data_IF_972362193813
#
_entry.id   IF_972362193813
#
_cell.length_a   1.000
_cell.length_b   1.000
_cell.length_c   1.000
_cell.angle_alpha   90.00
_cell.angle_beta   90.00
_cell.angle_gamma   90.00
#
_symmetry.space_group_name_H-M   'P 1'
#
loop_
_entity.id
_entity.type
_entity.pdbx_description
1 polymer ?
#
# COMPACT_ATOMS: atom_id res chain seq x y z
N UNK A 1 -14.17 13.48 -0.66
CA UNK A 1 -13.33 12.92 -1.52
C UNK A 1 -12.33 13.59 -1.78
N UNK A 2 -10.98 12.63 -1.90
CA UNK A 2 -9.81 13.40 -2.27
C UNK A 2 -8.96 11.98 -3.50
N UNK A 3 -8.07 12.97 -4.33
CA UNK A 3 -7.49 12.00 -5.14
C UNK A 3 -5.95 11.86 -4.56
N UNK A 4 -5.14 10.46 -4.40
CA UNK A 4 -4.02 10.35 -3.67
C UNK A 4 -3.01 9.28 -4.88
N UNK A 5 -2.24 9.86 -5.21
CA UNK A 5 -1.10 8.91 -5.65
C UNK A 5 -0.82 7.47 -4.84
N UNK A 6 -0.77 6.27 -5.57
CA UNK A 6 -0.85 4.84 -4.57
C UNK A 6 0.25 4.30 -5.53
N UNK A 7 0.84 3.68 -4.94
CA UNK A 7 1.64 2.84 -5.70
C UNK A 7 1.49 1.07 -4.20
N UNK A 8 1.67 0.08 -4.99
CA UNK A 8 1.79 -0.98 -4.05
C UNK A 8 2.56 -2.25 -4.99
N UNK A 9 3.29 -3.13 -4.23
CA UNK A 9 3.22 -3.97 -4.43
C UNK A 9 2.47 -5.66 -5.08
N UNK A 10 2.66 -5.89 -5.88
CA UNK A 10 1.99 -7.17 -6.52
C UNK A 10 2.29 -8.35 -7.76
N UNK A 11 1.83 -9.75 -7.75
CA UNK A 11 2.11 -10.16 -8.87
C UNK A 11 1.81 -9.76 -10.22
N UNK A 12 1.79 -9.21 -11.12
CA UNK A 12 1.16 -8.52 -12.15
C UNK A 12 2.38 -9.25 -13.99
N UNK A 13 1.30 -8.82 -14.74
CA UNK A 13 1.58 -9.51 -16.11
C UNK A 13 2.78 -8.50 -16.65
N UNK A 14 3.15 -7.31 -15.72
CA UNK A 14 3.92 -5.93 -16.18
C UNK A 14 5.09 -5.76 -15.15
N UNK A 15 5.40 -6.47 -14.16
CA UNK A 15 6.08 -6.15 -13.20
C UNK A 15 5.62 -6.48 -11.62
N UNK A 16 6.65 -6.50 -10.70
CA UNK A 16 6.18 -6.34 -9.30
C UNK A 16 5.16 -5.49 -8.56
N UNK A 17 4.75 -4.59 -9.39
CA UNK A 17 3.67 -3.46 -8.69
C UNK A 17 2.95 -3.12 -9.77
N UNK A 18 1.95 -2.00 -9.00
CA UNK A 18 1.23 -1.20 -9.76
C UNK A 18 1.29 -0.13 -8.85
N UNK A 19 0.80 1.62 -9.98
CA UNK A 19 0.82 2.16 -9.83
C UNK A 19 0.06 3.09 -10.30
N UNK A 20 -1.36 3.99 -9.77
CA UNK A 20 -2.27 4.79 -9.89
C UNK A 20 -2.53 6.07 -9.13
N UNK A 21 -2.89 6.48 -9.76
CA UNK A 21 -3.73 7.79 -9.56
C UNK A 21 -5.49 7.51 -8.72
N UNK A 22 -6.25 7.41 -8.11
CA UNK A 22 -7.26 7.29 -7.06
C UNK A 22 -7.71 8.20 -6.32
N UNK A 23 -8.88 8.18 -6.43
CA UNK A 23 -9.94 8.54 -5.56
C UNK A 23 -10.30 7.83 -4.52
N UNK A 24 -10.43 8.35 -3.15
CA UNK A 24 -10.59 7.99 -1.98
C UNK A 24 -12.24 8.02 -1.50
N UNK A 25 -12.89 6.79 -0.33
CA UNK A 25 -11.82 5.90 -0.06
C UNK A 25 -11.61 4.89 -1.05
N UNK A 26 -10.35 4.26 -1.29
CA UNK A 26 -10.01 2.92 -2.67
C UNK A 26 -9.53 1.67 -1.99
N UNK A 27 -10.07 0.59 -2.16
CA UNK A 27 -9.51 -0.61 -1.55
C UNK A 27 -9.08 -1.35 -3.09
N UNK A 28 -8.19 -2.89 -2.75
CA UNK A 28 -7.30 -3.10 -3.54
C UNK A 28 -6.97 -4.82 -3.06
N UNK A 29 -7.39 -5.73 -3.20
CA UNK A 29 -6.78 -7.09 -3.35
C UNK A 29 -6.10 -7.71 -4.30
N UNK A 30 -4.54 -8.05 -4.25
CA UNK A 30 -3.67 -8.33 -5.12
C UNK A 30 -3.09 -9.67 -4.42
N UNK A 31 -2.55 -10.34 -5.10
CA UNK A 31 -1.77 -11.81 -4.80
C UNK A 31 -0.05 -10.96 -5.09
N UNK A 32 1.06 -11.32 -4.09
CA UNK A 32 2.23 -10.79 -3.95
C UNK A 32 2.96 -11.69 -4.26
N UNK A 33 4.45 -11.69 -4.43
CA UNK A 33 5.28 -12.63 -5.00
C UNK A 33 6.04 -12.93 -3.92
N UNK A 34 5.93 -14.58 -3.93
CA UNK A 34 6.64 -15.38 -2.64
C UNK A 34 7.60 -14.46 -2.38
N UNK A 35 8.20 -15.10 -1.49
CA UNK A 35 9.11 -13.64 -0.45
C UNK A 35 9.28 -12.34 -0.62
N UNK A 36 8.49 -11.92 -1.50
CA UNK A 36 8.30 -10.29 -1.21
C UNK A 36 7.41 -9.61 -0.12
N UNK A 37 7.79 -8.24 0.16
CA UNK A 37 6.81 -8.29 1.50
C UNK A 37 6.06 -7.24 0.79
N UNK A 38 4.81 -7.46 1.08
CA UNK A 38 3.66 -6.63 0.81
C UNK A 38 4.11 -5.14 1.39
N UNK A 39 3.38 -4.36 0.67
CA UNK A 39 3.50 -2.54 0.84
C UNK A 39 2.77 -2.11 -0.02
N UNK A 40 2.32 -0.92 0.42
CA UNK A 40 1.14 0.34 -0.30
C UNK A 40 2.16 1.29 0.34
N UNK A 41 2.55 2.48 -0.67
CA UNK A 41 3.08 3.14 -0.55
C UNK A 41 1.84 4.23 -1.19
N UNK A 42 1.03 5.83 -0.15
CA UNK A 42 0.37 6.46 -0.47
C UNK A 42 1.31 7.99 -0.26
N UNK A 43 1.10 8.74 -1.96
CA UNK A 43 1.04 10.19 -1.29
C UNK A 43 -0.08 11.20 -2.06
N UNK A 44 0.21 12.02 -0.84
CA UNK A 44 -1.36 13.15 -1.30
C UNK A 44 -0.48 14.66 -1.99
N UNK A 45 -1.70 14.92 -2.66
CA UNK A 45 -1.42 15.84 -3.88
C UNK A 45 -1.30 17.59 -2.92
N UNK A 46 -0.72 18.11 -3.43
CA UNK A 46 -0.14 19.60 -3.33
C UNK A 46 -1.53 20.13 -2.22
N UNK A 47 -2.65 19.84 -2.47
CA UNK A 47 -4.19 20.23 -2.09
C UNK A 47 -3.99 20.01 -0.38
N UNK A 48 -3.21 18.44 -0.19
CA UNK A 48 -3.31 17.75 1.14
C UNK A 48 -4.13 17.04 1.46
N UNK A 49 -4.76 17.19 2.58
CA UNK A 49 -5.26 16.81 3.44
C UNK A 49 -5.00 15.16 4.63
N UNK A 50 -6.03 14.52 4.84
CA UNK A 50 -5.29 13.40 5.42
C UNK A 50 -5.49 12.18 4.75
N UNK A 51 -4.82 10.80 5.01
CA UNK A 51 -4.80 9.57 4.59
C UNK A 51 -4.32 8.73 5.27
N UNK A 52 -5.53 8.03 5.35
CA UNK A 52 -5.02 6.29 6.10
C UNK A 52 -4.92 4.95 5.34
N UNK A 53 -3.42 4.29 5.45
CA UNK A 53 -3.56 3.16 4.84
C UNK A 53 -3.50 2.31 6.09
N UNK A 54 -4.53 0.94 5.26
CA UNK A 54 -4.48 0.06 6.44
C UNK A 54 -4.10 -1.54 5.06
N UNK A 55 -3.01 -2.34 5.96
CA UNK A 55 -3.01 -3.34 5.23
C UNK A 55 -2.93 -4.67 5.77
N UNK A 56 -3.77 -5.74 5.13
CA UNK A 56 -4.24 -6.99 6.12
C UNK A 56 -3.37 -8.09 4.71
N UNK A 57 -2.73 -9.13 5.46
CA UNK A 57 -2.25 -10.39 4.80
C UNK A 57 -3.16 -11.55 5.58
N UNK A 58 -3.03 -12.60 4.40
CA UNK A 58 -4.58 -13.49 4.45
C UNK A 58 -5.63 -13.14 5.60
N UNK A 59 -6.48 -12.11 5.91
CA UNK A 59 -7.53 -11.46 6.01
C UNK A 59 -7.17 -10.98 7.34
N UNK A 60 -5.84 -11.06 8.05
CA UNK A 60 -5.19 -10.55 9.58
C UNK A 60 -4.54 -9.30 9.03
N UNK A 61 -5.21 -8.32 9.85
CA UNK A 61 -4.28 -6.71 10.34
C UNK A 61 -2.69 -6.98 10.20
N UNK A 62 -2.12 -6.34 9.74
CA UNK A 62 -0.60 -6.57 9.79
C UNK A 62 -0.08 -4.89 9.97
N UNK A 63 -0.88 -4.34 9.53
CA UNK A 63 -0.17 -2.28 9.52
C UNK A 63 -1.15 -1.82 9.45
N UNK A 64 -1.12 0.13 10.09
CA UNK A 64 -1.91 0.80 9.82
C UNK A 64 -0.65 2.12 9.61
N UNK A 65 -0.82 3.02 8.97
CA UNK A 65 -0.21 3.94 8.54
C UNK A 65 -1.32 5.61 8.24
N UNK A 66 -0.92 6.58 9.44
CA UNK A 66 -1.63 7.95 8.69
C UNK A 66 -0.70 9.06 8.07
N UNK A 67 -0.93 9.96 7.30
CA UNK A 67 -0.86 11.07 7.18
C UNK A 67 -1.89 12.22 6.71
N UNK A 68 -0.94 13.14 7.25
CA UNK A 68 -1.82 14.68 6.92
C UNK A 68 -0.42 15.88 6.17
N UNK A 69 -1.45 16.45 5.78
CA UNK A 69 -0.85 17.86 5.30
C UNK A 69 -0.61 17.62 3.74
N UNK A 70 -0.48 18.55 2.82
CA UNK A 70 0.38 18.84 1.75
C UNK A 70 1.12 18.05 1.26
N UNK A 71 1.24 16.98 0.30
CA UNK A 71 2.59 15.77 -0.15
C UNK A 71 2.82 14.93 1.41
N UNK A 72 1.64 14.72 1.93
CA UNK A 72 1.55 13.83 2.98
C UNK A 72 2.12 12.47 2.50
N UNK A 73 2.39 11.44 3.19
CA UNK A 73 3.18 10.24 2.75
C UNK A 73 2.73 9.41 3.97
N UNK A 74 2.27 8.31 3.50
CA UNK A 74 1.93 7.17 4.43
C UNK A 74 2.03 5.71 3.44
N UNK A 75 2.83 4.62 4.65
CA UNK A 75 3.53 3.46 4.00
C UNK A 75 2.89 2.48 5.26
N UNK A 76 2.26 1.39 4.44
CA UNK A 76 1.59 0.45 5.11
C UNK A 76 3.12 -0.96 4.73
N UNK A 77 3.29 -1.67 5.31
CA UNK A 77 4.26 -3.21 5.18
C UNK A 77 3.71 -4.01 6.04
N UNK A 78 4.42 -5.09 5.14
CA UNK A 78 4.44 -6.36 6.36
C UNK A 78 5.40 -7.04 5.90
N UNK A 79 6.26 -7.74 7.38
CA UNK A 79 7.13 -8.48 6.67
C UNK A 79 6.51 -9.85 6.34
N UNK A 80 6.16 -10.47 5.44
CA UNK A 80 6.14 -12.07 5.28
C UNK A 80 6.93 -13.06 6.35
N UNK A 81 6.77 -14.09 6.86
CA UNK A 81 7.22 -15.11 7.21
C UNK A 81 7.88 -15.32 5.84
N UNK A 82 9.03 -15.36 5.76
CA UNK A 82 9.95 -15.56 4.51
C UNK A 82 10.05 -17.19 5.06
N UNK A 83 9.89 -18.29 3.71
CA UNK A 83 10.82 -19.33 3.63
C UNK A 83 11.94 -19.00 4.56
N UNK A 84 12.30 -19.56 5.97
CA UNK A 84 13.37 -19.11 6.68
C UNK A 84 13.83 -20.73 6.24
N UNK A 85 14.22 -20.94 5.17
CA UNK A 85 15.46 -22.16 5.17
C UNK A 85 16.25 -22.35 6.08
N UNK A 86 15.94 -23.06 7.15
CA UNK A 86 17.22 -22.95 8.31
C UNK A 86 18.62 -24.03 7.06
#
# INVERSE_FOLDING_TARGET
>A
TGAADVSYVAEDAAGSGGEARVELPWQKTVRVPLGKDPAVRIRLGKQGGEVSCALSVGGEHRQRATASGAYGRATCSAELPGDRKG
#
